data_IF_536317170626
#
_entry.id   IF_536317170626
#
_cell.length_a   1.000
_cell.length_b   1.000
_cell.length_c   1.000
_cell.angle_alpha   90.00
_cell.angle_beta   90.00
_cell.angle_gamma   90.00
#
_symmetry.space_group_name_H-M   'P 1'
#
loop_
_entity.id
_entity.type
_entity.pdbx_description
1 polymer ?
#
# COMPACT_ATOMS: atom_id res chain seq x y z
N UNK A 1 43.21 -0.33 -8.03
CA UNK A 1 41.84 -1.03 -8.23
C UNK A 1 40.71 -1.12 -7.58
N UNK A 2 40.73 -1.51 -6.50
CA UNK A 2 40.24 -1.39 -5.11
C UNK A 2 39.17 -0.02 -5.23
N UNK A 3 40.30 0.88 -4.82
CA UNK A 3 39.33 2.42 -4.40
C UNK A 3 39.09 3.05 -5.76
N UNK A 4 39.06 2.89 -7.05
CA UNK A 4 38.11 3.12 -8.05
C UNK A 4 36.63 2.20 -7.81
N UNK A 5 36.74 0.56 -7.23
CA UNK A 5 35.24 0.48 -7.13
C UNK A 5 34.78 0.95 -5.74
N UNK A 6 35.19 1.70 -4.72
CA UNK A 6 34.67 2.28 -3.52
C UNK A 6 33.71 3.00 -3.96
N UNK A 7 34.56 3.82 -4.54
CA UNK A 7 34.24 5.40 -4.78
C UNK A 7 33.16 5.40 -5.93
N UNK A 8 32.91 4.23 -6.75
CA UNK A 8 32.08 4.35 -7.90
C UNK A 8 30.72 3.44 -7.43
N UNK A 9 30.73 2.77 -6.27
CA UNK A 9 29.42 2.18 -5.50
C UNK A 9 28.93 3.46 -4.63
N UNK A 10 29.78 4.57 -3.95
CA UNK A 10 29.68 5.62 -3.20
C UNK A 10 28.82 6.55 -4.24
N UNK A 11 29.30 6.69 -5.29
CA UNK A 11 28.41 7.58 -6.15
C UNK A 11 27.06 7.08 -7.08
N UNK A 12 27.18 5.68 -6.67
CA UNK A 12 25.80 5.41 -6.94
C UNK A 12 25.05 5.17 -6.40
N UNK A 13 25.24 5.18 -4.71
CA UNK A 13 24.27 5.48 -3.97
C UNK A 13 23.76 6.96 -3.67
N UNK A 14 24.83 7.97 -3.75
CA UNK A 14 24.39 9.24 -3.81
C UNK A 14 23.36 9.74 -5.19
N UNK A 15 23.53 8.92 -6.38
CA UNK A 15 22.71 9.32 -7.53
C UNK A 15 21.73 8.38 -7.02
N UNK A 16 21.46 7.44 -6.91
CA UNK A 16 20.45 6.82 -6.22
C UNK A 16 19.18 7.23 -5.29
N UNK A 17 19.74 8.25 -3.96
CA UNK A 17 19.09 8.91 -3.21
C UNK A 17 18.73 10.00 -3.58
N UNK A 18 19.57 10.92 -4.84
CA UNK A 18 19.21 11.79 -5.51
C UNK A 18 17.92 12.01 -5.70
N UNK A 19 17.93 10.48 -7.00
CA UNK A 19 16.69 10.01 -7.65
C UNK A 19 15.23 9.76 -6.61
N UNK A 20 15.86 9.04 -5.75
CA UNK A 20 14.86 8.96 -4.48
C UNK A 20 14.20 10.08 -4.34
N UNK A 21 15.08 10.92 -3.69
CA UNK A 21 14.03 12.41 -3.44
C UNK A 21 13.54 13.24 -4.37
N UNK A 22 14.36 13.07 -5.45
CA UNK A 22 13.22 13.93 -6.56
C UNK A 22 12.04 13.12 -7.20
N UNK A 23 12.31 11.87 -7.22
CA UNK A 23 10.76 11.19 -7.16
C UNK A 23 9.94 11.54 -5.74
N UNK A 24 10.46 11.24 -4.62
CA UNK A 24 9.36 11.68 -3.93
C UNK A 24 8.85 13.44 -3.77
N UNK A 25 9.54 13.93 -4.00
CA UNK A 25 9.21 15.62 -4.12
C UNK A 25 8.21 15.70 -5.65
N UNK A 26 8.41 15.18 -6.48
CA UNK A 26 7.67 15.07 -7.45
C UNK A 26 5.79 14.21 -6.96
N UNK A 27 6.44 12.74 -5.86
CA UNK A 27 4.98 12.73 -5.63
C UNK A 27 4.50 13.57 -4.73
N UNK A 28 5.25 13.97 -3.35
CA UNK A 28 4.28 14.94 -2.64
C UNK A 28 3.63 16.39 -3.53
N UNK A 29 4.42 16.91 -4.38
CA UNK A 29 3.28 17.73 -5.97
C UNK A 29 2.31 17.09 -5.95
N UNK A 30 2.20 15.66 -6.50
CA UNK A 30 0.86 15.08 -7.10
C UNK A 30 0.26 14.57 -6.29
N UNK A 31 0.47 15.11 -4.42
CA UNK A 31 -0.42 14.44 -3.37
C UNK A 31 -1.85 15.01 -3.09
N UNK A 32 -2.93 14.18 -3.51
CA UNK A 32 -4.14 15.18 -3.30
C UNK A 32 -4.39 16.16 -2.29
N UNK A 33 -4.60 17.41 -2.13
CA UNK A 33 -4.60 18.55 -0.99
C UNK A 33 -5.53 17.46 0.10
N UNK A 34 -6.32 16.91 -0.13
CA UNK A 34 -7.20 15.94 0.97
C UNK A 34 -6.44 15.44 1.93
N UNK A 35 -5.33 15.23 1.54
CA UNK A 35 -4.38 14.17 2.46
C UNK A 35 -3.84 15.68 3.58
N UNK A 36 -3.89 16.69 3.06
CA UNK A 36 -3.30 17.62 4.09
C UNK A 36 -4.36 18.07 5.34
N UNK A 37 -5.65 17.53 5.17
CA UNK A 37 -7.17 17.91 6.24
C UNK A 37 -7.90 17.14 6.59
N UNK A 38 -7.67 15.87 6.12
CA UNK A 38 -8.14 14.46 6.46
C UNK A 38 -7.30 13.55 6.71
N UNK A 39 -8.13 12.16 7.50
CA UNK A 39 -6.73 11.17 8.31
C UNK A 39 -7.27 10.59 7.29
N UNK A 40 -5.86 9.36 7.00
CA UNK A 40 -6.23 8.20 6.16
C UNK A 40 -7.58 7.56 6.28
N UNK A 41 -8.11 7.19 7.28
CA UNK A 41 -9.79 6.39 7.79
C UNK A 41 -10.48 6.94 6.96
N UNK A 42 -11.00 8.63 6.70
CA UNK A 42 -11.70 9.53 6.32
C UNK A 42 -11.80 9.15 4.34
N UNK A 43 -10.47 9.27 4.25
CA UNK A 43 -10.04 8.93 3.16
C UNK A 43 -10.44 7.13 2.15
N UNK A 44 -10.20 6.81 2.88
CA UNK A 44 -10.33 5.66 2.75
C UNK A 44 -12.14 4.34 2.64
N UNK A 45 -12.47 5.39 3.66
CA UNK A 45 -13.78 5.40 3.73
C UNK A 45 -14.98 6.02 2.85
N UNK A 46 -14.27 7.28 2.51
CA UNK A 46 -15.30 7.82 1.19
C UNK A 46 -14.54 6.98 -0.13
N UNK A 47 -13.56 6.37 0.12
CA UNK A 47 -12.98 5.47 -1.20
C UNK A 47 -13.84 3.68 -1.37
N UNK A 48 -13.72 3.60 -0.52
CA UNK A 48 -14.91 2.20 -0.03
C UNK A 48 -16.13 2.74 -0.79
N UNK A 49 -16.68 3.38 -0.33
CA UNK A 49 -17.87 3.62 -0.49
C UNK A 49 -18.09 4.47 -1.69
N UNK A 50 -17.30 5.23 -2.62
CA UNK A 50 -17.24 4.75 -4.33
C UNK A 50 -17.21 4.30 -4.95
N UNK A 51 -16.17 3.18 -4.70
CA UNK A 51 -15.65 2.00 -4.92
C UNK A 51 -16.96 0.98 -5.60
N UNK A 52 -17.74 0.91 -4.11
CA UNK A 52 -19.01 -0.27 -4.14
C UNK A 52 -19.95 0.69 -5.74
N UNK A 53 -20.09 1.89 -5.23
CA UNK A 53 -20.84 2.75 -6.70
C UNK A 53 -20.66 2.84 -7.64
N UNK A 54 -19.45 2.37 -7.73
CA UNK A 54 -18.96 2.55 -9.06
C UNK A 54 -18.78 1.13 -9.68
N UNK A 55 -18.78 0.05 -9.07
CA UNK A 55 -18.72 -1.14 -9.26
C UNK A 55 -20.04 -2.21 -8.95
N UNK A 56 -20.70 -2.07 -8.03
CA UNK A 56 -21.24 -2.87 -7.60
C UNK A 56 -21.06 -3.92 -6.11
N UNK A 57 -19.39 -3.97 -6.69
CA UNK A 57 -19.43 -4.95 -5.56
C UNK A 57 -19.08 -4.23 -3.77
N UNK A 58 -19.56 -5.08 -2.90
CA UNK A 58 -19.89 -4.95 -1.66
C UNK A 58 -18.82 -4.57 -0.81
N UNK A 59 -18.19 -3.02 -0.55
CA UNK A 59 -16.57 -2.59 -0.31
C UNK A 59 -16.78 -1.97 1.44
N UNK A 60 -16.31 -2.83 2.25
CA UNK A 60 -16.47 -2.23 3.41
C UNK A 60 -15.47 -1.63 4.23
N UNK A 61 -15.08 -0.52 4.76
CA UNK A 61 -13.98 -0.58 5.59
C UNK A 61 -14.49 -0.12 7.29
N UNK A 62 -13.17 -0.67 7.88
CA UNK A 62 -13.10 -0.83 8.84
C UNK A 62 -11.63 0.47 9.52
N UNK A 63 -11.99 1.62 10.54
CA UNK A 63 -11.38 2.49 10.73
C UNK A 63 -10.37 1.75 12.00
N UNK A 64 -9.34 2.92 12.08
CA UNK A 64 -8.53 2.76 13.38
C UNK A 64 -9.36 2.92 14.45
N UNK A 65 -9.38 2.34 15.55
CA UNK A 65 -9.23 2.78 17.19
C UNK A 65 -8.94 4.61 17.28
N UNK A 66 -9.71 5.42 17.88
CA UNK A 66 -9.82 6.76 18.64
C UNK A 66 -8.53 7.84 17.19
N UNK A 67 -9.65 7.09 15.42
CA UNK A 67 -8.56 7.96 14.75
C UNK A 67 -7.10 8.20 14.75
N UNK A 68 -6.34 6.70 14.88
CA UNK A 68 -5.34 6.84 15.20
C UNK A 68 -4.40 7.00 13.60
N UNK A 69 -5.21 7.12 12.92
CA UNK A 69 -4.67 7.14 11.60
C UNK A 69 -3.97 8.77 11.08
N UNK A 70 -4.28 9.88 12.19
CA UNK A 70 -4.00 10.86 12.03
C UNK A 70 -2.40 11.47 12.07
N UNK A 71 -2.02 10.15 13.43
CA UNK A 71 -0.45 10.62 13.51
C UNK A 71 0.53 10.14 12.27
N UNK A 72 -0.46 9.31 11.14
CA UNK A 72 0.68 8.96 10.28
C UNK A 72 0.85 10.00 9.22
N UNK A 73 2.52 10.02 9.12
CA UNK A 73 3.06 11.18 8.11
C UNK A 73 2.11 11.25 6.67
N UNK A 74 1.57 12.51 6.03
CA UNK A 74 1.11 12.43 5.16
C UNK A 74 1.56 12.07 4.06
N UNK A 75 2.65 11.62 3.38
CA UNK A 75 3.69 10.46 2.66
C UNK A 75 3.45 9.41 2.61
N UNK A 76 3.28 9.02 4.00
CA UNK A 76 3.05 7.24 4.19
C UNK A 76 1.28 7.22 4.36
N UNK A 77 0.56 7.87 4.51
CA UNK A 77 -0.80 7.98 4.53
C UNK A 77 -0.87 7.56 2.95
N UNK A 78 -0.52 8.42 2.19
CA UNK A 78 -0.71 8.48 0.86
C UNK A 78 -0.11 7.31 -0.45
N UNK A 79 0.77 6.86 0.38
CA UNK A 79 1.13 5.74 -0.40
C UNK A 79 0.59 4.19 0.31
N UNK A 80 0.24 4.58 1.42
CA UNK A 80 -0.93 3.51 2.09
C UNK A 80 -2.21 3.27 0.91
N UNK A 81 -2.53 4.45 0.56
CA UNK A 81 -3.80 4.91 -0.14
C UNK A 81 -3.37 4.61 -1.43
N UNK A 82 -2.38 4.51 -1.84
CA UNK A 82 -2.19 4.22 -3.27
C UNK A 82 -1.85 2.54 -3.84
N UNK A 83 -1.45 2.00 -2.73
CA UNK A 83 -1.51 0.38 -2.23
C UNK A 83 -3.14 0.12 -2.47
N UNK A 84 -3.63 0.80 -1.58
CA UNK A 84 -5.20 0.18 -1.29
C UNK A 84 -6.05 0.15 -2.56
N UNK A 85 -5.68 1.34 -3.42
CA UNK A 85 -6.28 1.29 -4.51
C UNK A 85 -5.70 0.68 -5.90
N UNK A 86 -4.74 0.36 -5.78
CA UNK A 86 -4.31 -0.96 -6.72
C UNK A 86 -4.34 -2.21 -6.54
N UNK A 87 -4.62 -2.17 -5.11
CA UNK A 87 -4.99 -3.98 -4.95
C UNK A 87 -6.50 -4.04 -4.92
N UNK A 88 -7.25 -3.25 -4.54
CA UNK A 88 -8.63 -3.59 -5.08
C UNK A 88 -8.73 -3.19 -6.25
N UNK A 89 -8.10 -2.00 -6.80
CA UNK A 89 -8.57 -2.40 -8.69
C UNK A 89 -8.09 -4.08 -9.04
N UNK A 90 -7.37 -4.38 -8.71
CA UNK A 90 -6.78 -5.80 -9.58
C UNK A 90 -7.97 -6.67 -9.28
N UNK A 91 -8.25 -7.16 -7.47
CA UNK A 91 -9.65 -7.10 -7.03
C UNK A 91 -10.62 -7.08 -8.26
N UNK A 92 -10.52 -5.80 -8.28
CA UNK A 92 -12.15 -5.54 -9.24
C UNK A 92 -12.16 -6.32 -10.66
N UNK A 93 -10.79 -6.25 -11.01
CA UNK A 93 -10.41 -6.54 -12.38
C UNK A 93 -10.35 -8.03 -12.76
N UNK A 94 -9.84 -9.12 -12.13
CA UNK A 94 -9.42 -10.40 -11.90
C UNK A 94 -10.01 -11.31 -10.83
N UNK A 95 -10.56 -11.00 -9.74
CA UNK A 95 -10.57 -12.37 -8.93
C UNK A 95 -12.25 -12.21 -8.97
N UNK A 96 -12.82 -11.50 -9.32
CA UNK A 96 -14.66 -12.17 -9.41
C UNK A 96 -15.45 -12.31 -8.42
N UNK A 97 -14.70 -11.14 -7.19
CA UNK A 97 -15.01 -11.03 -5.80
C UNK A 97 -16.00 -10.13 -5.91
N UNK A 98 -17.15 -10.45 -5.02
CA UNK A 98 -18.12 -9.79 -4.45
C UNK A 98 -18.08 -8.98 -3.40
N UNK A 99 -17.11 -9.20 -2.48
CA UNK A 99 -16.98 -8.39 -1.45
C UNK A 99 -15.86 -7.94 -0.80
N UNK A 100 -15.10 -6.97 -0.71
CA UNK A 100 -13.92 -6.86 -0.24
C UNK A 100 -14.12 -5.97 1.00
N UNK A 101 -13.39 -6.21 1.76
CA UNK A 101 -13.10 -5.60 3.13
C UNK A 101 -11.72 -5.00 3.59
N UNK A 102 -11.66 -3.78 3.66
CA UNK A 102 -10.45 -2.79 3.72
C UNK A 102 -10.49 -2.51 5.68
N UNK A 103 -9.59 -3.05 6.25
CA UNK A 103 -9.02 -2.40 7.24
C UNK A 103 -7.62 -2.28 7.81
N UNK A 104 -7.92 -0.97 8.69
CA UNK A 104 -6.39 -0.70 9.25
C UNK A 104 -6.59 -0.50 10.63
N UNK A 105 -5.66 -1.09 11.47
CA UNK A 105 -5.20 -0.81 12.93
C UNK A 105 -4.45 -0.44 12.77
N UNK A 106 -4.45 0.53 14.33
CA UNK A 106 -3.30 0.40 15.09
C UNK A 106 -2.91 0.64 16.67
N UNK A 107 -1.69 -0.50 16.95
CA UNK A 107 -1.24 -0.36 18.56
C UNK A 107 -0.97 0.73 19.28
N UNK A 108 -0.55 0.45 20.36
CA UNK A 108 -0.24 1.40 21.09
C UNK A 108 1.68 1.40 20.89
N UNK A 109 2.12 0.88 20.17
CA UNK A 109 3.71 1.45 19.99
C UNK A 109 3.49 1.99 18.09
N UNK A 110 2.71 2.34 17.50
CA UNK A 110 2.98 3.38 16.59
C UNK A 110 2.73 2.20 15.40
N UNK A 111 2.66 1.41 15.66
CA UNK A 111 2.30 0.21 14.94
C UNK A 111 1.07 0.30 13.71
N UNK A 112 1.53 0.11 12.83
CA UNK A 112 -0.07 0.20 11.57
C UNK A 112 -0.19 -1.17 10.88
N UNK A 113 -1.90 -1.49 11.28
CA UNK A 113 -1.61 -3.56 10.19
C UNK A 113 -2.83 -2.67 9.18
N UNK A 114 -2.79 -2.48 8.25
CA UNK A 114 -3.45 -2.23 7.00
C UNK A 114 -3.69 -4.01 6.05
N UNK A 115 -4.89 -4.38 6.05
CA UNK A 115 -5.47 -5.75 5.42
C UNK A 115 -6.75 -5.21 4.82
N UNK A 116 -6.51 -6.00 3.41
CA UNK A 116 -7.25 -6.10 2.17
C UNK A 116 -7.61 -7.85 2.52
N UNK A 117 -8.72 -8.16 2.71
CA UNK A 117 -9.74 -9.30 1.96
C UNK A 117 -10.77 -9.26 1.11
N UNK A 118 -10.45 -10.32 -0.06
CA UNK A 118 -11.44 -10.56 -0.92
C UNK A 118 -12.16 -11.65 -0.50
N UNK A 119 -13.08 -12.06 -1.28
CA UNK A 119 -13.99 -13.51 -1.53
C UNK A 119 -13.54 -14.05 -2.94
N UNK A 120 -12.83 -13.06 -3.62
CA UNK A 120 -12.83 -13.54 -5.34
C UNK A 120 -11.83 -15.15 -5.26
N UNK A 121 -12.32 -15.67 -6.24
CA UNK A 121 -11.81 -17.18 -6.82
C UNK A 121 -10.91 -17.44 -7.53
N UNK A 122 -10.43 -16.53 -8.02
CA UNK A 122 -9.28 -16.60 -9.35
C UNK A 122 -7.94 -16.03 -8.42
N UNK A 123 -7.71 -15.86 -7.06
CA UNK A 123 -6.23 -15.77 -6.52
C UNK A 123 -5.38 -16.64 -7.16
N UNK A 124 -5.03 -16.50 -8.38
CA UNK A 124 -3.27 -17.11 -8.90
C UNK A 124 -2.93 -18.19 -7.46
N UNK A 125 -3.13 -19.27 -7.55
CA UNK A 125 -2.33 -20.39 -6.86
C UNK A 125 -0.90 -19.66 -6.87
N UNK A 126 -0.22 -19.10 -5.69
CA UNK A 126 1.35 -18.57 -5.97
C UNK A 126 1.65 -17.27 -6.73
N UNK A 127 1.12 -15.89 -6.12
CA UNK A 127 2.19 -14.96 -5.77
C UNK A 127 2.48 -14.56 -4.98
N UNK A 128 3.17 -14.93 -4.29
CA UNK A 128 4.11 -14.82 -3.38
C UNK A 128 5.27 -13.73 -3.87
N UNK A 129 5.01 -12.62 -2.95
CA UNK A 129 6.08 -11.00 -3.21
C UNK A 129 7.15 -11.39 -3.94
N UNK A 130 7.93 -11.90 -4.50
CA UNK A 130 8.81 -12.59 -5.01
C UNK A 130 9.33 -12.94 -5.80
N UNK A 131 8.45 -13.23 -6.87
CA UNK A 131 8.77 -13.78 -8.29
C UNK A 131 8.87 -12.64 -9.40
N UNK A 132 9.88 -12.65 -10.07
CA UNK A 132 9.67 -11.66 -11.14
C UNK A 132 9.26 -11.62 -12.27
N UNK A 133 7.82 -11.80 -12.31
CA UNK A 133 6.74 -11.93 -13.63
C UNK A 133 5.66 -11.20 -13.08
N UNK A 134 5.52 -10.76 -11.90
CA UNK A 134 4.40 -9.72 -11.72
C UNK A 134 4.36 -8.80 -12.50
N UNK A 135 2.83 -8.36 -13.37
CA UNK A 135 2.53 -7.18 -13.90
C UNK A 135 2.78 -6.32 -13.06
N UNK A 136 3.08 -5.26 -14.15
CA UNK A 136 3.37 -3.58 -13.84
C UNK A 136 2.55 -3.29 -12.13
N UNK A 137 1.27 -3.64 -12.35
CA UNK A 137 0.80 -3.37 -10.73
C UNK A 137 1.20 -3.73 -9.58
N UNK A 138 1.46 -5.04 -9.52
CA UNK A 138 2.25 -5.50 -8.20
C UNK A 138 3.61 -5.19 -7.92
N UNK A 139 4.36 -4.89 -9.07
CA UNK A 139 5.73 -4.17 -9.21
C UNK A 139 5.44 -2.86 -8.56
N UNK A 140 4.72 -1.56 -9.14
CA UNK A 140 4.65 -0.73 -8.11
C UNK A 140 4.22 -0.57 -6.57
N UNK A 141 3.32 -1.78 -6.21
CA UNK A 141 2.85 -2.19 -5.17
C UNK A 141 3.99 -2.52 -4.21
N UNK A 142 4.76 -3.19 -4.62
CA UNK A 142 6.20 -3.54 -3.70
C UNK A 142 6.98 -2.51 -3.77
N UNK A 143 7.38 -1.45 -4.88
CA UNK A 143 8.42 -0.31 -4.66
C UNK A 143 7.57 0.54 -3.81
N UNK A 144 5.92 0.60 -3.43
CA UNK A 144 5.57 1.76 -2.15
C UNK A 144 5.89 0.84 -1.27
N UNK A 145 5.65 -0.52 -1.00
CA UNK A 145 5.77 -0.90 0.53
C UNK A 145 7.01 -0.72 1.10
N UNK A 146 8.18 -1.12 0.12
CA UNK A 146 9.26 -0.63 0.25
C UNK A 146 9.95 1.26 0.76
N UNK A 147 9.05 2.07 -0.15
CA UNK A 147 9.36 3.17 0.10
C UNK A 147 9.13 3.93 1.52
N UNK A 148 7.97 3.03 2.21
CA UNK A 148 7.32 3.30 3.37
C UNK A 148 8.11 2.38 4.59
N UNK A 149 9.11 1.38 4.14
CA UNK A 149 9.67 0.91 5.21
C UNK A 149 9.06 -0.23 5.76
N UNK A 150 7.57 -0.83 4.83
CA UNK A 150 6.85 -1.73 5.26
C UNK A 150 7.07 -3.42 5.10
N UNK A 151 6.00 -3.86 5.61
CA UNK A 151 6.42 -5.36 5.11
C UNK A 151 4.98 -6.43 5.10
N UNK A 152 5.53 -6.46 3.67
CA UNK A 152 3.72 -7.29 3.45
C UNK A 152 3.83 -8.97 3.25
N UNK A 153 2.54 -9.67 3.09
CA UNK A 153 2.67 -10.83 3.45
C UNK A 153 1.17 -11.45 2.51
N UNK A 154 1.10 -12.41 1.39
CA UNK A 154 -0.76 -12.28 1.00
C UNK A 154 -0.50 -13.55 1.32
N UNK A 155 -2.11 -14.19 2.29
CA UNK A 155 -2.45 -15.44 2.35
C UNK A 155 -4.07 -16.08 1.39
N UNK A 156 -3.97 -17.10 0.83
CA UNK A 156 -4.83 -17.01 0.24
C UNK A 156 -5.90 -18.66 0.70
N UNK A 157 -7.00 -18.83 0.99
CA UNK A 157 -7.73 -19.97 1.79
C UNK A 157 -8.68 -20.44 0.25
N UNK A 158 -9.38 -21.29 0.46
CA UNK A 158 -11.15 -21.61 -0.15
C UNK A 158 -12.00 -20.63 -0.38
N UNK A 159 -11.86 -19.94 0.70
CA UNK A 159 -12.76 -18.97 1.62
C UNK A 159 -12.41 -17.11 0.76
N UNK A 160 -11.29 -17.26 1.27
CA UNK A 160 -11.02 -15.93 1.16
C UNK A 160 -9.49 -15.60 0.83
N UNK A 161 -8.89 -14.05 -0.02
CA UNK A 161 -7.90 -13.82 -0.14
C UNK A 161 -7.55 -12.79 0.65
N UNK A 162 -6.45 -12.27 1.67
CA UNK A 162 -6.02 -11.86 2.96
C UNK A 162 -4.57 -11.14 1.91
N UNK A 163 -4.54 -9.67 1.75
CA UNK A 163 -3.23 -9.10 2.00
C UNK A 163 -3.06 -8.73 3.25
N UNK A 164 -2.11 -8.59 3.96
CA UNK A 164 -1.28 -7.81 4.85
C UNK A 164 -0.20 -7.28 5.07
N UNK A 165 -0.21 -5.56 5.34
CA UNK A 165 0.95 -5.30 5.22
C UNK A 165 1.01 -4.87 6.87
N UNK A 166 2.15 -4.73 7.20
CA UNK A 166 2.91 -4.64 8.69
C UNK A 166 3.73 -3.18 8.25
N UNK A 167 3.39 -2.44 8.94
CA UNK A 167 4.25 -0.85 9.36
C UNK A 167 4.49 -0.37 10.27
N UNK A 168 5.72 0.15 10.64
CA UNK A 168 6.17 0.63 12.07
C UNK A 168 6.34 1.83 11.66
N UNK A 169 6.17 3.18 12.04
CA UNK A 169 6.31 4.41 12.91
C UNK A 169 7.17 4.68 13.41
N UNK A 170 8.39 4.36 13.48
CA UNK A 170 9.57 5.15 14.26
C UNK A 170 9.86 6.51 14.05
N UNK A 171 9.57 6.97 15.53
CA UNK A 171 10.04 8.51 15.22
C UNK A 171 11.32 8.58 14.89
#
# INVERSE_FOLDING_TARGET
>A
LLASSAASDVYKRQLVSKLRNNVRNISHELMPPEFEHLSLDQILDRYAAKLTENTGIEVSYHPTENNASRHLPNETAYELYRIVQELTMNIVKHASASHIVISLRADNENKYTLQITDNGKNANKQQTATNNNDGIGLRTVNDRIRAINATANVCSSTENNVFTLLLNINE
#
